data_IF_115838443674
#
_entry.id   IF_115838443674
#
_cell.length_a   1.000
_cell.length_b   1.000
_cell.length_c   1.000
_cell.angle_alpha   90.00
_cell.angle_beta   90.00
_cell.angle_gamma   90.00
#
_symmetry.space_group_name_H-M   'P 1'
#
loop_
_entity.id
_entity.type
_entity.pdbx_description
1 polymer ?
#
# COMPACT_ATOMS: atom_id res chain seq x y z
N UNK A 1 30.02 61.78 -2.65
CA UNK A 1 29.92 60.87 -1.66
C UNK A 1 28.20 59.86 -2.12
N UNK A 2 28.79 58.88 -3.08
CA UNK A 2 27.63 57.85 -3.10
C UNK A 2 27.28 56.75 -1.96
N UNK A 3 26.36 56.87 -1.77
CA UNK A 3 25.41 56.12 -0.87
C UNK A 3 25.20 54.45 -1.22
N UNK A 4 26.33 53.65 -0.56
CA UNK A 4 25.92 51.93 -1.34
C UNK A 4 24.72 51.48 -0.36
N UNK A 5 23.93 51.27 -1.07
CA UNK A 5 22.60 50.41 -0.17
C UNK A 5 23.17 48.79 0.06
N UNK A 6 23.19 48.64 1.44
CA UNK A 6 23.06 46.97 1.97
C UNK A 6 22.11 46.10 1.13
N UNK A 7 22.61 45.55 -0.19
CA UNK A 7 21.43 44.24 -0.37
C UNK A 7 21.73 43.54 0.86
N UNK A 8 20.48 43.31 1.49
CA UNK A 8 20.21 42.07 2.42
C UNK A 8 19.89 40.90 1.40
N UNK A 9 20.45 40.07 1.30
CA UNK A 9 19.71 39.01 0.43
C UNK A 9 19.04 37.88 1.68
N UNK A 10 17.68 38.50 0.92
CA UNK A 10 16.28 37.64 2.32
C UNK A 10 16.42 36.43 0.98
N UNK A 11 16.84 35.29 1.70
CA UNK A 11 16.72 34.08 1.16
C UNK A 11 14.48 34.14 0.85
N UNK A 12 14.03 33.92 0.07
CA UNK A 12 12.57 33.46 -0.50
C UNK A 12 12.00 32.36 0.28
N UNK A 13 11.12 32.74 1.13
CA UNK A 13 10.60 31.58 1.82
C UNK A 13 9.93 30.66 1.13
N UNK A 14 9.74 31.02 -0.31
CA UNK A 14 9.04 30.36 -1.20
C UNK A 14 9.72 28.87 -1.25
N UNK A 15 10.91 28.58 -0.89
CA UNK A 15 11.81 27.34 -0.73
C UNK A 15 10.85 26.12 0.23
N UNK A 16 10.93 26.65 1.05
CA UNK A 16 10.05 25.95 1.97
C UNK A 16 8.90 25.35 1.84
N UNK A 17 8.08 26.10 0.99
CA UNK A 17 6.45 25.61 0.84
C UNK A 17 6.70 24.40 -0.07
N UNK A 18 7.47 24.81 -1.49
CA UNK A 18 7.61 23.57 -2.05
C UNK A 18 7.66 22.23 -1.90
N UNK A 19 8.86 21.95 -1.11
CA UNK A 19 9.18 21.05 -0.71
C UNK A 19 8.52 20.62 0.42
N UNK A 20 7.77 21.08 1.40
CA UNK A 20 6.60 21.06 1.88
C UNK A 20 5.64 19.86 1.62
N UNK A 21 5.23 21.03 0.26
CA UNK A 21 4.13 20.13 -0.50
C UNK A 21 4.09 18.79 -1.26
N UNK A 22 5.27 18.67 -1.61
CA UNK A 22 5.45 17.00 -2.18
C UNK A 22 6.09 15.78 -1.49
N UNK A 23 6.78 16.95 -0.73
CA UNK A 23 7.29 15.76 0.71
C UNK A 23 5.70 15.18 1.43
N UNK A 24 4.87 16.24 1.71
CA UNK A 24 3.87 15.59 2.45
C UNK A 24 2.76 14.90 1.66
N UNK A 25 2.45 14.98 0.28
CA UNK A 25 1.76 14.55 -0.58
C UNK A 25 2.16 13.08 -0.60
N UNK A 26 3.50 12.89 -1.17
CA UNK A 26 3.90 11.22 -1.04
C UNK A 26 4.20 10.50 -0.04
N UNK A 27 4.53 11.30 1.01
CA UNK A 27 4.50 10.46 2.65
C UNK A 27 3.24 10.08 2.73
N UNK A 28 2.10 10.73 2.63
CA UNK A 28 0.51 10.24 3.31
C UNK A 28 -0.26 9.12 2.70
N UNK A 29 0.15 9.09 1.46
CA UNK A 29 -0.33 8.11 0.34
C UNK A 29 0.77 6.86 0.71
N UNK A 30 -0.50 5.75 1.20
CA UNK A 30 0.03 4.43 1.15
C UNK A 30 -0.32 3.49 -0.37
N UNK A 31 0.31 3.24 -0.91
CA UNK A 31 0.07 2.47 -2.48
C UNK A 31 -0.17 0.84 -1.66
N UNK A 32 0.14 0.39 -1.04
CA UNK A 32 0.00 -0.92 -0.53
C UNK A 32 -1.50 -0.95 -0.07
N UNK A 33 -1.61 -0.17 1.02
CA UNK A 33 -3.48 -0.43 2.09
C UNK A 33 -4.38 0.56 0.71
N UNK A 34 -4.56 1.22 -0.13
CA UNK A 34 -5.16 1.23 -1.56
C UNK A 34 -5.33 0.13 -2.22
N UNK A 35 -4.39 -0.96 -2.05
CA UNK A 35 -4.43 -1.59 -3.00
C UNK A 35 -5.18 -2.94 -2.24
N UNK A 36 -4.95 -2.95 -1.40
CA UNK A 36 -5.50 -4.00 -0.45
C UNK A 36 -7.41 -3.65 -0.11
N UNK A 37 -7.48 -2.44 -0.44
CA UNK A 37 -8.87 -1.25 -0.26
C UNK A 37 -9.27 -1.88 -1.13
N UNK A 38 -9.08 -1.42 -2.58
CA UNK A 38 -9.49 -2.06 -3.72
C UNK A 38 -9.88 -3.58 -4.00
N UNK A 39 -8.96 -4.19 -3.51
CA UNK A 39 -8.72 -5.60 -3.46
C UNK A 39 -10.38 -5.71 -2.17
N UNK A 40 -10.53 -5.56 -1.02
CA UNK A 40 -11.19 -6.11 -0.20
C UNK A 40 -12.68 -5.56 -0.99
N UNK A 41 -12.74 -4.47 -1.19
CA UNK A 41 -14.12 -3.71 -1.94
C UNK A 41 -14.35 -4.32 -3.23
N UNK A 42 -13.59 -4.67 -4.59
CA UNK A 42 -13.82 -5.40 -5.48
C UNK A 42 -14.20 -6.57 -5.57
N UNK A 43 -13.47 -7.51 -4.52
CA UNK A 43 -13.06 -9.00 -4.57
C UNK A 43 -14.39 -9.56 -5.04
N UNK A 44 -15.95 -9.27 -3.75
CA UNK A 44 -16.73 -10.05 -3.99
C UNK A 44 -17.79 -10.17 -5.42
N UNK A 45 -16.87 -9.16 -6.14
CA UNK A 45 -17.85 -9.09 -7.72
C UNK A 45 -17.06 -9.58 -8.78
N UNK A 46 -16.14 -10.21 -8.23
CA UNK A 46 -15.24 -11.06 -9.22
C UNK A 46 -16.05 -11.54 -10.19
N UNK A 47 -17.14 -12.51 -9.42
CA UNK A 47 -17.91 -13.59 -10.48
C UNK A 47 -18.71 -12.88 -10.96
N UNK A 48 -19.15 -11.40 -10.90
CA UNK A 48 -20.07 -10.90 -11.66
C UNK A 48 -19.06 -10.68 -12.97
N UNK A 49 -17.74 -10.89 -13.42
CA UNK A 49 -17.25 -10.93 -14.86
C UNK A 49 -17.27 -12.47 -15.99
N UNK A 50 -18.31 -12.73 -14.75
CA UNK A 50 -18.65 -14.37 -15.74
C UNK A 50 -20.07 -14.63 -15.72
N UNK A 51 -20.74 -13.54 -15.49
CA UNK A 51 -22.75 -13.30 -15.25
C UNK A 51 -23.34 -14.13 -17.00
N UNK A 52 -22.32 -13.41 -17.72
CA UNK A 52 -22.94 -13.65 -18.84
C UNK A 52 -22.53 -14.31 -20.18
N UNK A 53 -21.11 -15.15 -20.27
CA UNK A 53 -21.12 -15.62 -20.70
C UNK A 53 -19.82 -16.87 -19.54
N UNK A 54 -20.61 -17.55 -19.16
CA UNK A 54 -19.79 -18.66 -17.95
C UNK A 54 -19.03 -19.35 -18.84
N UNK A 55 -17.86 -19.81 -18.18
CA UNK A 55 -17.05 -20.73 -18.64
C UNK A 55 -16.42 -21.88 -17.95
N UNK A 56 -16.21 -23.28 -18.60
CA UNK A 56 -15.89 -24.09 -17.48
C UNK A 56 -14.56 -23.40 -16.58
N UNK A 57 -15.04 -24.50 -15.54
CA UNK A 57 -14.51 -23.93 -14.13
C UNK A 57 -13.04 -24.54 -14.15
N UNK A 58 -12.47 -24.15 -13.15
CA UNK A 58 -11.26 -25.07 -12.43
C UNK A 58 -11.48 -25.46 -11.23
N UNK A 59 -10.17 -26.44 -11.31
CA UNK A 59 -9.88 -27.04 -10.04
C UNK A 59 -10.84 -27.65 -9.29
N UNK A 60 -12.17 -28.52 -10.44
CA UNK A 60 -13.12 -29.28 -10.04
C UNK A 60 -14.59 -28.45 -9.72
N UNK A 61 -14.81 -26.98 -9.64
CA UNK A 61 -15.59 -26.31 -9.87
C UNK A 61 -15.77 -26.39 -11.59
N UNK A 62 -17.90 -26.40 -11.37
CA UNK A 62 -18.35 -26.73 -13.02
C UNK A 62 -18.29 -25.58 -13.78
N UNK A 63 -18.36 -24.23 -13.13
CA UNK A 63 -18.66 -23.05 -13.61
C UNK A 63 -17.30 -22.32 -13.16
N UNK A 64 -16.61 -21.34 -13.68
CA UNK A 64 -15.61 -20.15 -13.49
C UNK A 64 -16.90 -19.29 -12.79
N UNK A 65 -17.49 -18.92 -12.64
CA UNK A 65 -18.09 -17.53 -12.14
C UNK A 65 -18.23 -18.42 -10.31
N UNK A 66 -18.40 -19.45 -10.24
CA UNK A 66 -18.24 -19.99 -9.16
C UNK A 66 -16.78 -20.71 -8.34
N UNK A 67 -15.97 -20.71 -8.88
CA UNK A 67 -14.62 -20.69 -8.66
C UNK A 67 -14.34 -18.95 -8.35
N UNK A 68 -14.90 -17.99 -9.20
CA UNK A 68 -14.34 -16.81 -8.74
C UNK A 68 -15.36 -16.39 -7.69
N UNK A 69 -16.42 -16.90 -7.08
CA UNK A 69 -17.30 -16.13 -6.14
C UNK A 69 -16.57 -17.26 -4.83
N UNK A 70 -16.16 -18.31 -5.30
CA UNK A 70 -15.53 -19.27 -3.67
C UNK A 70 -13.74 -18.22 -3.46
N UNK A 71 -13.15 -17.71 -4.19
CA UNK A 71 -11.71 -16.98 -3.98
C UNK A 71 -12.12 -15.69 -3.56
N UNK A 72 -12.97 -15.16 -3.86
CA UNK A 72 -13.49 -13.80 -3.76
C UNK A 72 -13.71 -13.29 -2.27
N UNK A 73 -14.11 -14.33 -1.54
CA UNK A 73 -14.56 -13.99 -0.01
C UNK A 73 -13.82 -14.47 0.81
N UNK A 74 -12.90 -15.38 0.35
CA UNK A 74 -11.47 -15.73 0.86
C UNK A 74 -10.24 -14.14 0.97
N UNK A 75 -10.47 -13.38 -0.13
CA UNK A 75 -9.34 -12.38 -1.12
C UNK A 75 -9.76 -10.97 0.29
N UNK A 76 -11.47 -11.24 -0.69
CA UNK A 76 -11.88 -9.94 0.87
C UNK A 76 -11.87 -10.03 2.48
N UNK A 77 -11.36 -11.11 3.08
CA UNK A 77 -11.19 -11.47 4.20
C UNK A 77 -10.21 -11.15 4.63
N UNK A 78 -8.67 -11.63 3.71
CA UNK A 78 -7.54 -11.47 3.81
C UNK A 78 -7.31 -9.91 3.43
N UNK A 79 -7.71 -9.55 2.64
CA UNK A 79 -7.43 -7.84 2.77
C UNK A 79 -7.92 -7.01 4.06
N UNK A 80 -8.89 -7.50 4.41
CA UNK A 80 -9.85 -6.33 5.67
C UNK A 80 -9.16 -6.81 6.41
N UNK A 81 -8.55 -7.94 6.85
CA UNK A 81 -7.62 -8.74 8.15
C UNK A 81 -6.15 -7.82 7.84
N UNK A 82 -5.83 -7.54 6.60
CA UNK A 82 -4.37 -6.70 6.46
C UNK A 82 -4.72 -5.22 6.66
N UNK A 83 -5.17 -4.65 6.45
CA UNK A 83 -6.11 -3.33 6.49
C UNK A 83 -6.00 -3.37 8.05
N UNK A 84 -6.86 -4.05 9.10
CA UNK A 84 -7.12 -4.06 9.87
C UNK A 84 -5.73 -4.36 11.04
N UNK A 85 -5.16 -4.91 10.48
CA UNK A 85 -3.64 -5.01 11.10
C UNK A 85 -2.63 -3.98 10.98
N UNK A 86 -2.87 -3.16 10.28
CA UNK A 86 -2.41 -1.56 10.08
C UNK A 86 -2.89 -0.62 10.65
N UNK A 87 -4.14 -0.71 10.70
CA UNK A 87 -5.08 -0.12 11.61
C UNK A 87 -4.56 -0.16 13.05
N UNK A 88 -4.02 -1.23 13.59
CA UNK A 88 -3.89 -1.18 15.19
C UNK A 88 -2.82 -0.48 15.28
N UNK A 89 -1.77 -0.14 14.82
CA UNK A 89 -0.82 1.03 14.87
C UNK A 89 -1.08 2.53 15.19
N UNK A 90 -2.38 2.95 14.57
CA UNK A 90 -3.35 4.04 14.96
C UNK A 90 -4.29 4.67 15.95
N UNK A 91 -4.37 3.44 16.24
CA UNK A 91 -5.65 3.29 17.14
C UNK A 91 -4.85 3.36 19.02
N UNK A 92 -5.71 3.97 19.41
CA UNK A 92 -5.41 4.37 21.25
C UNK A 92 -5.34 2.40 21.42
N UNK A 93 -3.85 2.76 22.72
CA UNK A 93 -3.72 1.43 23.17
C UNK A 93 -4.52 0.58 24.03
N UNK A 94 -5.44 1.19 24.34
CA UNK A 94 -6.26 -0.31 24.77
C UNK A 94 -7.64 -0.82 24.00
N UNK A 95 -7.62 -0.49 22.52
CA UNK A 95 -8.26 -1.31 21.85
C UNK A 95 -6.81 -2.31 21.00
N UNK A 96 -5.93 -2.03 20.75
CA UNK A 96 -4.58 -2.85 20.11
C UNK A 96 -4.83 -4.43 19.84
N UNK A 97 -5.10 -4.72 20.74
CA UNK A 97 -4.59 -6.13 21.32
C UNK A 97 -6.21 -6.85 20.79
N UNK A 98 -7.65 -6.21 20.61
CA UNK A 98 -8.59 -6.36 20.17
C UNK A 98 -8.32 -6.33 18.51
N UNK A 99 -7.81 -5.35 18.25
CA UNK A 99 -7.92 -5.16 16.92
C UNK A 99 -6.96 -6.43 16.19
N UNK A 100 -5.52 -6.69 16.91
CA UNK A 100 -4.91 -7.81 16.48
C UNK A 100 -5.55 -9.20 16.47
N UNK A 101 -6.49 -9.60 17.20
CA UNK A 101 -7.08 -10.59 17.50
C UNK A 101 -8.26 -10.63 16.05
N UNK A 102 -8.78 -9.48 15.94
CA UNK A 102 -9.98 -9.35 14.66
C UNK A 102 -9.17 -9.50 13.71
N UNK A 103 -8.25 -8.84 13.29
CA UNK A 103 -7.07 -9.05 12.28
C UNK A 103 -6.58 -10.43 12.11
N UNK A 104 -6.21 -10.96 13.19
CA UNK A 104 -5.65 -12.30 12.76
C UNK A 104 -6.99 -13.28 13.07
N UNK A 105 -8.21 -13.19 12.91
CA UNK A 105 -8.98 -13.80 12.74
C UNK A 105 -9.76 -13.89 11.52
N UNK A 106 -9.63 -12.57 10.75
CA UNK A 106 -9.87 -12.79 9.33
C UNK A 106 -9.08 -12.85 8.13
N UNK A 107 -7.36 -12.98 8.76
CA UNK A 107 -6.30 -13.91 7.93
C UNK A 107 -6.83 -15.52 7.90
N UNK A 108 -7.36 -15.96 9.44
CA UNK A 108 -7.42 -17.17 9.56
C UNK A 108 -8.30 -18.04 8.54
N UNK A 109 -9.51 -17.01 8.59
CA UNK A 109 -10.77 -17.23 7.83
C UNK A 109 -10.75 -17.41 7.01
N UNK A 110 -9.75 -16.21 6.27
CA UNK A 110 -9.81 -16.01 4.86
C UNK A 110 -8.75 -16.84 4.53
N UNK A 111 -7.24 -17.54 4.89
CA UNK A 111 -6.68 -18.62 4.31
C UNK A 111 -7.06 -19.89 4.22
N UNK A 112 -8.07 -20.04 5.47
CA UNK A 112 -8.70 -21.18 5.72
C UNK A 112 -9.71 -21.52 4.40
N UNK A 113 -10.20 -20.71 4.21
CA UNK A 113 -11.28 -20.94 2.93
C UNK A 113 -10.33 -20.62 1.61
N UNK A 114 -9.67 -20.00 1.53
CA UNK A 114 -8.57 -20.24 0.40
C UNK A 114 -8.14 -21.47 -0.20
N UNK A 115 -7.45 -22.02 0.94
CA UNK A 115 -6.91 -23.13 0.99
C UNK A 115 -7.74 -24.26 0.80
N UNK A 116 -8.90 -24.38 1.44
CA UNK A 116 -10.28 -25.06 1.24
C UNK A 116 -10.78 -25.26 -0.69
N UNK A 117 -10.79 -23.65 -1.00
CA UNK A 117 -11.03 -23.66 -2.66
C UNK A 117 -10.19 -24.19 -3.34
N UNK A 118 -8.87 -24.19 -2.77
CA UNK A 118 -7.69 -25.00 -4.11
C UNK A 118 -7.64 -26.53 -3.81
N UNK A 119 -8.33 -27.09 -2.54
CA UNK A 119 -8.15 -28.28 -2.18
C UNK A 119 -9.48 -29.12 -1.91
N UNK A 120 -9.45 -29.88 -3.69
CA UNK A 120 -10.46 -30.90 -2.78
C UNK A 120 -10.43 -31.86 -2.36
N UNK A 121 -11.59 -32.29 -1.28
CA UNK A 121 -11.75 -32.97 -0.60
C UNK A 121 -11.24 -34.81 -1.18
N UNK A 122 -10.05 -35.14 -0.85
CA UNK A 122 -9.42 -36.72 -1.70
C UNK A 122 -9.10 -37.16 -0.73
N UNK A 123 -9.29 -38.82 -0.39
CA UNK A 123 -8.71 -39.88 0.38
C UNK A 123 -8.65 -39.70 2.00
N UNK A 124 -9.15 -38.96 2.34
CA UNK A 124 -8.74 -38.42 4.10
C UNK A 124 -9.93 -38.29 5.14
N UNK A 125 -10.22 -38.82 5.91
CA UNK A 125 -11.17 -38.42 6.82
C UNK A 125 -11.20 -37.38 6.87
N UNK A 126 -13.05 -36.69 6.95
CA UNK A 126 -13.18 -36.00 7.15
C UNK A 126 -12.33 -34.91 8.45
N UNK A 127 -12.31 -35.59 9.63
CA UNK A 127 -11.31 -34.57 10.20
C UNK A 127 -10.01 -34.62 9.85
N UNK A 128 -9.10 -35.71 9.84
CA UNK A 128 -7.86 -35.09 8.88
C UNK A 128 -7.62 -34.32 7.96
N UNK A 129 -8.60 -34.08 7.08
CA UNK A 129 -8.82 -32.94 6.03
C UNK A 129 -9.09 -31.61 6.52
N UNK A 130 -9.72 -31.53 7.76
CA UNK A 130 -10.12 -29.71 8.08
C UNK A 130 -8.76 -29.75 8.86
N UNK A 131 -8.36 -30.37 9.93
CA UNK A 131 -7.00 -30.44 10.40
C UNK A 131 -5.71 -29.62 9.89
N UNK A 132 -6.01 -30.52 8.28
CA UNK A 132 -4.39 -30.11 7.59
C UNK A 132 -4.73 -28.64 6.79
N UNK A 133 -6.24 -28.20 6.85
CA UNK A 133 -6.28 -27.12 6.05
C UNK A 133 -6.17 -25.87 6.96
N UNK A 134 -6.88 -26.15 7.95
CA UNK A 134 -6.43 -25.39 9.56
C UNK A 134 -4.80 -24.72 9.85
N UNK A 135 -3.98 -25.94 9.90
CA UNK A 135 -2.58 -26.07 9.93
C UNK A 135 -2.07 -25.29 9.00
N UNK A 136 -2.97 -25.31 7.42
CA UNK A 136 -1.54 -24.42 6.46
C UNK A 136 -1.95 -23.00 6.72
N UNK A 137 -3.62 -22.94 6.97
CA UNK A 137 -4.03 -21.59 7.54
C UNK A 137 -3.59 -20.98 8.52
N UNK A 138 -3.14 -21.32 9.77
CA UNK A 138 -2.33 -21.18 10.55
C UNK A 138 -0.79 -20.36 10.33
N UNK A 139 -0.24 -21.27 9.33
CA UNK A 139 1.23 -21.07 8.88
C UNK A 139 1.09 -19.81 7.82
N UNK A 140 -0.34 -19.57 7.07
CA UNK A 140 0.13 -19.17 5.75
C UNK A 140 -0.34 -17.64 6.77
N UNK A 141 -1.10 -17.75 7.68
CA UNK A 141 -1.30 -16.28 8.90
C UNK A 141 -0.36 -16.04 9.13
N UNK A 142 0.63 -16.43 9.65
CA UNK A 142 1.77 -16.28 10.22
C UNK A 142 3.17 -15.43 9.06
N UNK A 143 2.89 -16.12 8.14
CA UNK A 143 4.04 -15.61 6.52
C UNK A 143 3.26 -14.59 6.59
N UNK A 144 2.03 -14.01 5.96
CA UNK A 144 0.77 -13.10 6.01
C UNK A 144 1.33 -11.57 6.73
N UNK A 145 1.46 -11.66 8.34
CA UNK A 145 2.06 -10.93 8.95
C UNK A 145 3.22 -10.38 9.03
N UNK A 146 4.32 -11.59 8.89
CA UNK A 146 5.60 -11.17 8.15
C UNK A 146 5.68 -10.37 7.03
N UNK A 147 5.16 -10.50 5.60
CA UNK A 147 5.01 -10.05 4.70
C UNK A 147 4.46 -8.90 4.64
N UNK A 148 3.65 -8.69 5.49
CA UNK A 148 2.73 -7.39 5.31
C UNK A 148 3.43 -6.45 6.35
N UNK A 149 3.79 -6.79 7.00
CA UNK A 149 5.37 -5.46 8.34
C UNK A 149 6.51 -5.87 7.10
N UNK A 150 7.12 -6.43 6.35
CA UNK A 150 8.01 -6.07 5.33
C UNK A 150 7.58 -5.45 4.29
N UNK A 151 6.19 -5.69 3.67
CA UNK A 151 5.74 -4.64 2.56
C UNK A 151 6.05 -3.29 3.18
N UNK A 152 5.45 -2.82 4.57
CA UNK A 152 5.29 -1.36 4.63
C UNK A 152 6.27 -1.10 4.86
N UNK A 153 7.70 -1.98 5.56
CA UNK A 153 9.05 -1.07 5.76
C UNK A 153 9.27 -1.08 4.40
N UNK A 154 9.42 -2.10 3.23
CA UNK A 154 9.95 -1.44 2.25
C UNK A 154 9.12 -0.18 1.72
N UNK A 155 8.07 -0.06 1.61
CA UNK A 155 7.11 0.92 1.23
C UNK A 155 7.93 2.50 1.80
N UNK A 156 7.90 2.43 3.24
CA UNK A 156 8.63 3.24 4.07
C UNK A 156 9.77 3.86 3.72
N UNK A 157 10.68 2.71 3.05
CA UNK A 157 12.28 3.19 2.79
C UNK A 157 12.22 3.56 1.29
N UNK A 158 11.13 3.13 0.49
CA UNK A 158 11.38 3.55 -0.85
C UNK A 158 11.09 5.20 -0.52
N UNK A 159 10.08 5.58 -0.06
CA UNK A 159 9.61 7.20 0.68
C UNK A 159 10.98 8.01 0.76
N UNK A 160 11.48 7.23 1.61
CA UNK A 160 12.58 7.87 2.16
C UNK A 160 13.67 7.86 1.16
N UNK A 161 14.24 7.40 0.03
CA UNK A 161 14.89 7.23 -0.89
C UNK A 161 14.42 8.51 -1.90
N UNK A 162 13.14 8.35 -2.43
CA UNK A 162 12.54 9.51 -2.67
C UNK A 162 12.70 10.68 -2.40
N UNK A 163 12.37 10.80 -1.24
CA UNK A 163 12.86 12.26 -0.76
C UNK A 163 14.09 13.12 -0.55
N UNK A 164 14.90 11.96 -0.59
CA UNK A 164 16.54 12.31 -0.05
C UNK A 164 16.77 12.42 -1.93
N UNK A 165 16.59 11.41 -2.93
CA UNK A 165 16.56 12.12 -4.47
C UNK A 165 16.50 13.64 -4.80
N UNK A 166 14.59 13.84 -4.42
CA UNK A 166 14.52 15.17 -4.74
C UNK A 166 15.32 16.32 -4.16
N UNK A 167 15.74 16.22 -2.87
CA UNK A 167 16.31 16.93 -1.54
C UNK A 167 17.46 17.09 -2.77
N UNK A 168 18.73 16.26 -2.90
CA UNK A 168 19.78 16.25 -3.66
C UNK A 168 19.66 16.95 -4.89
N UNK A 169 18.67 16.43 -6.02
CA UNK A 169 18.08 17.33 -6.73
C UNK A 169 17.97 18.99 -6.59
N UNK A 170 17.13 19.11 -5.63
CA UNK A 170 16.56 20.58 -5.54
C UNK A 170 17.77 21.38 -4.70
N UNK A 171 18.17 20.48 -3.51
CA UNK A 171 19.13 21.71 -3.10
C UNK A 171 20.13 21.57 -3.13
N UNK A 172 20.89 20.31 -3.57
CA UNK A 172 22.62 19.74 -3.68
C UNK A 172 22.72 20.22 -5.39
N UNK A 173 22.03 19.79 -6.04
CA UNK A 173 22.65 20.11 -7.49
C UNK A 173 22.60 21.57 -7.86
N UNK A 174 21.49 22.55 -7.58
CA UNK A 174 22.27 24.14 -8.26
C UNK A 174 23.29 24.65 -7.25
N UNK A 175 23.93 24.26 -6.14
CA UNK A 175 25.22 24.37 -5.72
C UNK A 175 26.18 23.98 -6.18
N UNK A 176 26.39 22.79 -6.47
CA UNK A 176 27.42 22.07 -7.45
C UNK A 176 28.01 22.21 -8.88
N UNK A 177 26.64 22.57 -9.33
CA UNK A 177 26.41 22.18 -11.39
C UNK A 177 25.68 23.22 -12.00
N UNK A 178 25.20 24.02 -11.38
CA UNK A 178 24.18 25.56 -11.79
C UNK A 178 24.81 26.68 -11.55
N UNK A 179 25.42 27.49 -12.60
CA UNK A 179 26.48 28.92 -12.03
C UNK A 179 25.64 29.52 -11.36
N UNK A 180 25.75 30.38 -10.09
CA UNK A 180 24.83 31.26 -9.36
C UNK A 180 24.06 32.14 -9.78
N UNK A 181 24.67 32.84 -10.93
CA UNK A 181 22.99 33.30 -11.76
C UNK A 181 22.27 32.47 -12.03
N UNK A 182 21.83 31.15 -12.16
CA UNK A 182 20.92 30.61 -12.61
C UNK A 182 20.20 29.64 -11.54
N UNK A 183 20.66 30.08 -10.43
CA UNK A 183 20.13 28.79 -9.41
C UNK A 183 18.68 29.30 -9.02
N UNK A 184 18.94 30.49 -9.00
CA UNK A 184 16.87 30.93 -8.34
C UNK A 184 16.36 30.48 -9.58
N UNK A 185 17.00 30.50 -10.77
CA UNK A 185 16.02 30.42 -12.29
C UNK A 185 15.34 28.35 -12.18
N UNK A 186 16.80 28.34 -11.53
CA UNK A 186 16.04 26.74 -11.32
C UNK A 186 15.48 26.05 -10.63
N UNK A 187 15.56 26.55 -9.14
CA UNK A 187 14.79 26.10 -8.02
C UNK A 187 12.94 26.57 -8.86
N UNK A 188 12.98 27.77 -9.20
CA UNK A 188 11.07 28.29 -9.60
C UNK A 188 11.25 27.09 -10.70
N UNK A 189 12.22 27.10 -11.79
CA UNK A 189 11.22 26.22 -12.85
C UNK A 189 11.25 25.01 -12.70
N UNK A 190 11.86 24.39 -11.30
CA UNK A 190 11.28 23.24 -10.62
C UNK A 190 9.97 23.21 -10.16
N UNK A 191 9.97 24.25 -9.10
CA UNK A 191 8.66 24.71 -8.46
C UNK A 191 7.20 24.55 -9.19
N UNK A 192 7.52 24.99 -10.64
CA UNK A 192 6.40 25.20 -11.56
C UNK A 192 5.98 24.22 -11.48
N UNK A 193 6.79 23.31 -12.28
CA UNK A 193 6.38 21.87 -12.56
C UNK A 193 6.27 21.42 -11.63
N UNK A 194 6.36 21.23 -10.77
CA UNK A 194 6.03 20.20 -9.21
C UNK A 194 4.68 21.06 -8.71
N UNK A 195 4.31 22.41 -8.57
CA UNK A 195 2.81 22.78 -8.26
C UNK A 195 1.66 22.71 -9.64
N UNK A 196 2.58 22.56 -10.69
CA UNK A 196 1.42 22.01 -11.92
C UNK A 196 0.83 20.55 -12.07
N UNK A 197 2.11 19.94 -11.36
CA UNK A 197 1.48 18.42 -11.27
C UNK A 197 0.52 17.80 -10.10
N UNK A 198 0.72 18.65 -8.89
CA UNK A 198 0.09 18.70 -7.58
C UNK A 198 -1.37 19.59 -7.71
N UNK A 199 -1.98 20.20 -8.79
CA UNK A 199 -3.08 20.67 -8.98
C UNK A 199 -3.80 19.67 -9.70
N UNK A 200 -3.67 18.56 -10.24
CA UNK A 200 -4.46 17.70 -10.99
C UNK A 200 -4.90 16.59 -9.94
#
# INVERSE_FOLDING_TARGET
MSNKSKNTKFAPQATETVMGFQTTWSQRINFYLIFLCVVAVLSPFLHVLYLTEDKEGIFGFAYMSSFMFSISLPLMSISSGLIIKFAKNIIVEDFKKTFEYISNTFLLIGFFFMVYTFTPMYDFSIYTYYAIILTIAVILTLIANLAHKAILTTEERLKKIISKLFDFIILETPRKHVSEEKQIDYVISYEKIINEIGDE
#
